data_IF_556174101241
#
_entry.id   IF_556174101241
#
_cell.length_a   1.000
_cell.length_b   1.000
_cell.length_c   1.000
_cell.angle_alpha   90.00
_cell.angle_beta   90.00
_cell.angle_gamma   90.00
#
_symmetry.space_group_name_H-M   'P 1'
#
loop_
_entity.id
_entity.type
_entity.pdbx_description
1 polymer ?
#
# COMPACT_ATOMS: atom_id res chain seq x y z
N UNK A 1 2.71 -1.79 44.55
CA UNK A 1 1.08 -1.06 44.79
C UNK A 1 1.98 0.20 44.15
N UNK A 2 1.34 0.32 42.65
CA UNK A 2 0.68 0.09 41.41
C UNK A 2 0.94 0.50 40.44
N UNK A 3 1.68 -0.34 39.70
CA UNK A 3 2.02 0.19 38.71
C UNK A 3 0.47 0.07 37.43
N UNK A 4 -0.10 1.50 37.17
CA UNK A 4 -1.04 1.89 36.31
C UNK A 4 -0.69 0.98 35.02
N UNK A 5 -1.42 0.08 34.73
CA UNK A 5 -1.21 -0.36 33.23
C UNK A 5 -2.54 -0.48 32.40
N UNK A 6 -2.86 1.19 32.32
CA UNK A 6 -3.67 2.17 31.45
C UNK A 6 -3.33 2.84 29.89
N UNK A 7 -2.87 1.92 29.58
CA UNK A 7 -2.70 2.04 27.81
C UNK A 7 -3.09 0.62 27.08
N UNK A 8 -4.10 0.61 26.89
CA UNK A 8 -4.60 -0.65 26.03
C UNK A 8 -5.52 0.23 25.27
N UNK A 9 -4.99 1.33 24.24
CA UNK A 9 -4.89 1.72 23.13
C UNK A 9 -5.40 0.39 22.38
N UNK A 10 -6.53 0.19 21.83
CA UNK A 10 -6.55 -1.04 20.60
C UNK A 10 -6.14 -0.57 19.21
N UNK A 11 -4.37 -1.00 19.28
CA UNK A 11 -4.23 -0.29 18.11
C UNK A 11 -4.68 -0.77 16.86
N UNK A 12 -5.70 -0.40 15.92
CA UNK A 12 -6.23 -1.29 14.83
C UNK A 12 -5.24 -1.69 14.09
N UNK A 13 -5.36 -3.16 14.07
CA UNK A 13 -4.71 -3.73 13.29
C UNK A 13 -4.80 -3.86 11.63
N UNK A 14 -4.76 -2.43 11.05
CA UNK A 14 -5.08 -2.30 9.71
C UNK A 14 -3.67 -1.94 9.51
N UNK A 15 -3.01 -2.16 9.90
CA UNK A 15 -1.59 -2.13 10.05
C UNK A 15 -0.81 -3.41 8.96
N UNK A 16 -1.36 -4.18 8.30
CA UNK A 16 -1.11 -4.75 7.01
C UNK A 16 -0.96 -3.64 5.66
N UNK A 17 0.06 -3.82 4.68
CA UNK A 17 0.02 -3.41 3.40
C UNK A 17 -0.89 -4.77 3.06
N UNK A 18 -2.42 -4.16 2.35
CA UNK A 18 -3.22 -4.54 1.94
C UNK A 18 -2.67 -4.85 0.58
N UNK A 19 -2.12 -5.94 0.17
CA UNK A 19 -0.75 -6.43 -0.97
C UNK A 19 -2.00 -5.95 -2.41
N UNK A 20 -3.03 -5.68 -2.65
CA UNK A 20 -3.67 -4.70 -3.17
C UNK A 20 -2.99 -3.58 -3.71
N UNK A 21 -2.24 -2.56 -2.55
CA UNK A 21 -1.55 -1.53 -3.11
C UNK A 21 -0.26 -1.79 -3.87
N UNK A 22 0.16 -3.01 -4.09
CA UNK A 22 1.29 -3.80 -4.79
C UNK A 22 0.94 -3.58 -5.70
N UNK A 23 -0.35 -4.07 -6.22
CA UNK A 23 -0.63 -3.59 -7.98
C UNK A 23 -0.73 -2.43 -8.23
N UNK A 24 -0.32 -1.96 -7.57
CA UNK A 24 -0.59 -0.06 -7.58
C UNK A 24 1.19 0.52 -8.66
N UNK A 25 1.65 -0.68 -8.03
CA UNK A 25 3.16 -0.20 -8.28
C UNK A 25 4.05 -0.71 -9.67
N UNK A 26 4.18 0.29 -10.12
CA UNK A 26 5.10 -0.01 -11.83
C UNK A 26 6.12 -0.96 -11.13
N UNK A 27 6.09 -2.47 -12.00
CA UNK A 27 6.80 -3.09 -12.11
C UNK A 27 8.40 -2.81 -12.95
N UNK A 28 8.34 -1.77 -13.55
CA UNK A 28 9.13 -1.17 -13.87
C UNK A 28 10.13 -0.02 -13.23
N UNK A 29 9.57 1.03 -12.74
CA UNK A 29 10.01 2.19 -12.16
C UNK A 29 9.86 2.41 -10.61
N UNK A 30 8.89 1.67 -10.08
CA UNK A 30 8.43 1.59 -8.20
C UNK A 30 7.83 3.16 -8.43
N UNK A 31 7.11 3.61 -9.52
CA UNK A 31 6.09 4.76 -9.31
C UNK A 31 4.58 3.92 -8.79
N UNK A 32 4.05 4.42 -8.12
CA UNK A 32 2.54 4.42 -7.88
C UNK A 32 1.50 4.73 -8.23
N UNK A 33 0.70 4.69 -9.17
CA UNK A 33 -0.28 4.92 -9.82
C UNK A 33 -1.08 5.77 -8.74
N UNK A 34 -1.80 6.85 -9.35
CA UNK A 34 -3.00 7.43 -8.34
C UNK A 34 -3.97 6.98 -8.56
N UNK A 35 -4.78 6.01 -10.09
CA UNK A 35 -5.54 5.86 -10.47
C UNK A 35 -5.39 4.11 -10.46
N UNK A 36 -6.71 3.71 -10.60
CA UNK A 36 -7.32 1.64 -10.20
C UNK A 36 -8.40 1.35 -10.90
N UNK A 37 -8.33 0.60 -12.13
CA UNK A 37 -6.73 -0.19 -12.28
C UNK A 37 -6.31 0.93 -13.03
N UNK A 38 -5.11 0.60 -12.98
CA UNK A 38 -4.19 1.68 -13.90
C UNK A 38 -3.34 0.64 -15.00
N UNK A 39 -3.27 1.50 -16.02
CA UNK A 39 -3.46 0.83 -17.66
C UNK A 39 -1.73 1.16 -18.18
N UNK A 40 -1.15 2.29 -18.12
CA UNK A 40 -0.08 2.65 -18.14
C UNK A 40 0.60 3.93 -17.01
N UNK A 41 2.11 3.59 -16.70
CA UNK A 41 2.42 4.57 -16.18
C UNK A 41 3.16 5.62 -16.76
N UNK A 42 2.64 7.10 -15.99
CA UNK A 42 2.88 8.33 -16.15
C UNK A 42 4.53 9.09 -15.93
N UNK A 43 5.00 8.16 -15.44
CA UNK A 43 6.58 8.28 -15.33
C UNK A 43 7.44 7.81 -16.45
N UNK A 44 7.64 6.56 -16.77
CA UNK A 44 8.38 5.94 -17.62
C UNK A 44 6.97 5.27 -18.97
N UNK A 45 5.99 5.42 -19.08
CA UNK A 45 5.45 4.82 -19.97
C UNK A 45 4.95 3.41 -20.07
N UNK A 46 5.43 2.41 -19.19
CA UNK A 46 4.99 1.18 -19.24
C UNK A 46 3.77 1.02 -18.92
N UNK A 47 3.51 -0.02 -20.22
CA UNK A 47 2.03 -0.69 -19.48
C UNK A 47 1.56 -1.45 -18.39
N UNK A 48 0.65 -1.27 -17.45
CA UNK A 48 0.81 -2.20 -16.67
C UNK A 48 -0.24 -3.58 -16.74
N UNK A 49 0.79 -4.28 -17.26
CA UNK A 49 0.53 -5.57 -17.35
C UNK A 49 0.11 -6.34 -16.38
N UNK A 50 -1.00 -6.48 -15.81
CA UNK A 50 -1.51 -7.05 -14.71
C UNK A 50 -1.44 -8.89 -15.14
N UNK A 51 0.00 -9.69 -15.22
CA UNK A 51 -0.51 -11.03 -15.38
C UNK A 51 -1.33 -11.48 -14.10
#
# INVERSE_FOLDING_TARGET
>A
MERTTADRHPVPDDGGDPACWLHRVCPACGRVADEDPPTRCASCGEEWTAD
#
